data_IF_787793474869
#
_entry.id   IF_787793474869
#
_cell.length_a   1.000
_cell.length_b   1.000
_cell.length_c   1.000
_cell.angle_alpha   90.00
_cell.angle_beta   90.00
_cell.angle_gamma   90.00
#
_symmetry.space_group_name_H-M   'P 1'
#
loop_
_entity.id
_entity.type
_entity.pdbx_description
1 polymer ?
#
# COMPACT_ATOMS: atom_id res chain seq x y z
N UNK A 1 -20.55 20.85 -42.87
CA UNK A 1 -20.92 20.30 -41.12
C UNK A 1 -21.82 18.96 -41.34
N UNK A 2 -20.77 17.86 -40.69
CA UNK A 2 -21.73 16.77 -40.37
C UNK A 2 -21.41 16.85 -38.22
N UNK A 3 -23.18 17.12 -38.29
CA UNK A 3 -23.38 17.08 -37.09
C UNK A 3 -23.58 15.70 -36.31
N UNK A 4 -22.50 15.56 -35.13
CA UNK A 4 -22.72 14.23 -34.75
C UNK A 4 -23.36 14.40 -33.46
N UNK A 5 -24.58 14.39 -33.66
CA UNK A 5 -26.07 14.55 -32.81
C UNK A 5 -26.30 13.17 -31.80
N UNK A 6 -25.32 12.38 -32.21
CA UNK A 6 -25.53 10.85 -31.51
C UNK A 6 -24.69 10.42 -30.81
N UNK A 7 -23.32 11.26 -30.80
CA UNK A 7 -22.32 10.38 -30.09
C UNK A 7 -21.99 11.12 -28.44
N UNK A 8 -22.62 12.78 -28.53
CA UNK A 8 -22.36 13.31 -27.48
C UNK A 8 -23.34 13.10 -26.25
N UNK A 9 -24.40 12.06 -26.01
CA UNK A 9 -25.35 12.54 -24.72
C UNK A 9 -24.51 11.23 -23.65
N UNK A 10 -23.71 10.62 -23.73
CA UNK A 10 -22.52 9.48 -23.28
C UNK A 10 -21.49 9.19 -23.79
N UNK A 11 -20.44 9.73 -22.27
CA UNK A 11 -19.03 9.56 -22.73
C UNK A 11 -18.94 7.94 -22.20
N UNK A 12 -18.77 6.77 -23.25
CA UNK A 12 -18.74 5.64 -22.76
C UNK A 12 -17.37 5.19 -21.84
N UNK A 13 -16.32 5.81 -21.79
CA UNK A 13 -15.35 5.32 -21.77
C UNK A 13 -14.82 6.43 -20.17
N UNK A 14 -14.64 5.60 -19.46
CA UNK A 14 -14.00 5.61 -17.93
C UNK A 14 -12.75 5.48 -18.09
N UNK A 15 -11.66 5.98 -18.02
CA UNK A 15 -9.99 5.85 -18.11
C UNK A 15 -9.99 6.25 -17.01
N UNK A 16 -9.19 5.10 -16.16
CA UNK A 16 -8.32 5.64 -15.05
C UNK A 16 -6.78 5.21 -15.10
N UNK A 17 -5.66 6.37 -14.36
CA UNK A 17 -4.47 6.19 -15.04
C UNK A 17 -3.92 5.86 -13.77
N UNK A 18 -3.02 4.61 -13.64
CA UNK A 18 -2.78 3.99 -12.26
C UNK A 18 -1.17 4.06 -12.95
N UNK A 19 -0.06 4.47 -11.68
CA UNK A 19 1.31 4.26 -12.10
C UNK A 19 2.46 4.79 -10.69
N UNK A 20 3.21 4.40 -11.35
CA UNK A 20 4.22 4.82 -10.17
C UNK A 20 4.59 6.90 -10.04
N UNK A 21 5.06 6.98 -9.26
CA UNK A 21 5.27 9.00 -9.49
C UNK A 21 6.26 8.94 -10.87
N UNK A 22 6.48 8.13 -11.69
CA UNK A 22 7.39 8.19 -12.75
C UNK A 22 6.30 8.59 -13.93
N UNK A 23 4.82 7.97 -13.48
CA UNK A 23 3.84 8.83 -14.76
C UNK A 23 3.75 9.81 -14.40
N UNK A 24 3.41 10.13 -13.64
CA UNK A 24 2.71 12.01 -13.09
C UNK A 24 4.51 12.73 -13.78
N UNK A 25 5.49 12.59 -13.91
CA UNK A 25 6.48 12.71 -14.56
C UNK A 25 6.37 12.88 -16.14
N UNK A 26 6.03 12.01 -16.30
CA UNK A 26 5.68 11.62 -18.15
C UNK A 26 4.47 12.70 -18.02
N UNK A 27 3.28 13.03 -17.48
CA UNK A 27 2.39 13.35 -17.84
C UNK A 27 2.88 14.84 -17.75
N UNK A 28 4.09 15.48 -17.31
CA UNK A 28 3.95 17.15 -17.32
C UNK A 28 5.05 17.32 -18.66
N UNK A 29 5.36 16.30 -19.44
CA UNK A 29 6.10 16.36 -20.29
C UNK A 29 5.20 17.73 -21.89
N UNK A 30 5.39 18.49 -22.16
CA UNK A 30 4.64 19.27 -23.03
C UNK A 30 3.92 18.92 -24.31
N UNK A 31 4.36 17.82 -24.75
CA UNK A 31 3.99 17.03 -25.97
C UNK A 31 2.34 16.60 -25.35
N UNK A 32 2.44 15.94 -24.18
CA UNK A 32 1.22 15.85 -23.49
C UNK A 32 0.19 16.65 -22.63
N UNK A 33 0.55 17.92 -22.74
CA UNK A 33 -0.29 18.84 -22.05
C UNK A 33 -2.02 18.94 -22.46
N UNK A 34 -2.22 18.58 -23.60
CA UNK A 34 -3.53 18.65 -23.90
C UNK A 34 -4.08 17.36 -23.03
N UNK A 35 -3.40 16.36 -23.14
CA UNK A 35 -4.09 15.00 -21.98
C UNK A 35 -3.82 15.49 -20.36
N UNK A 36 -2.64 16.00 -20.11
CA UNK A 36 -2.79 16.39 -18.72
C UNK A 36 -3.78 17.46 -18.55
N UNK A 37 -4.16 18.42 -19.18
CA UNK A 37 -5.32 18.88 -18.97
C UNK A 37 -7.02 18.48 -18.59
N UNK A 38 -6.98 16.92 -18.72
CA UNK A 38 -8.44 16.36 -19.26
C UNK A 38 -8.30 15.15 -17.91
N UNK A 39 -6.62 14.91 -17.95
CA UNK A 39 -6.90 13.65 -16.57
C UNK A 39 -7.33 14.05 -14.97
N UNK A 40 -8.38 14.98 -14.89
CA UNK A 40 -8.39 15.54 -13.14
C UNK A 40 -10.08 14.81 -12.83
N UNK A 41 -9.80 14.32 -11.69
CA UNK A 41 -9.27 14.42 -10.36
C UNK A 41 -7.90 13.22 -10.36
N UNK A 42 -6.61 14.57 -9.62
CA UNK A 42 -5.06 13.71 -9.49
C UNK A 42 -5.27 12.86 -7.96
N UNK A 43 -4.68 12.17 -7.83
CA UNK A 43 -4.77 11.91 -6.19
C UNK A 43 -3.46 10.47 -6.01
N UNK A 44 -2.75 11.16 -4.96
CA UNK A 44 -1.33 10.29 -4.66
C UNK A 44 -1.59 9.51 -3.41
N UNK A 45 -1.86 8.41 -3.38
CA UNK A 45 -1.80 7.78 -2.18
C UNK A 45 -1.13 7.50 -1.00
N UNK A 46 -1.29 8.15 0.10
CA UNK A 46 0.06 8.00 1.14
C UNK A 46 0.36 6.55 1.55
N UNK A 47 1.35 6.72 2.65
CA UNK A 47 1.59 5.65 3.32
C UNK A 47 0.33 5.57 4.02
N UNK A 48 -0.77 4.49 4.50
CA UNK A 48 -1.39 3.86 5.82
C UNK A 48 -0.72 4.83 6.75
N UNK A 49 -1.74 5.40 7.65
CA UNK A 49 -1.95 5.67 9.34
C UNK A 49 -1.10 4.54 10.04
N UNK A 50 -0.82 4.91 11.48
CA UNK A 50 -1.02 3.33 12.20
C UNK A 50 -2.30 2.79 12.51
N UNK A 51 -3.09 3.43 12.52
CA UNK A 51 -4.45 2.78 12.99
C UNK A 51 -5.12 1.78 11.58
N UNK A 52 -4.37 2.73 10.57
CA UNK A 52 -4.71 1.85 8.75
C UNK A 52 -4.02 0.70 8.94
N UNK A 53 -2.27 0.69 9.31
CA UNK A 53 -1.74 -0.22 9.33
C UNK A 53 -2.24 -1.23 10.16
N UNK A 54 -2.55 -1.63 11.68
CA UNK A 54 -3.19 -1.98 12.73
C UNK A 54 -4.29 -3.04 11.97
N UNK A 55 -4.88 -2.24 11.20
CA UNK A 55 -6.44 -2.38 10.87
C UNK A 55 -5.81 -3.93 9.44
N UNK A 56 -5.38 -3.12 8.54
CA UNK A 56 -4.65 -3.73 7.38
C UNK A 56 -4.03 -4.93 7.65
N UNK A 57 -3.14 -5.43 8.90
CA UNK A 57 -1.85 -6.81 9.33
C UNK A 57 -3.57 -7.38 9.82
N UNK A 58 -4.45 -6.67 10.53
CA UNK A 58 -5.68 -7.76 11.12
C UNK A 58 -6.62 -8.15 10.03
N UNK A 59 -6.65 -7.38 9.24
CA UNK A 59 -7.68 -7.91 8.04
C UNK A 59 -6.87 -8.94 6.88
N UNK A 60 -5.68 -8.90 6.89
CA UNK A 60 -4.88 -9.62 6.07
C UNK A 60 -4.96 -11.12 6.90
N UNK A 61 -4.69 -10.85 8.19
CA UNK A 61 -5.00 -12.25 9.15
C UNK A 61 -6.14 -13.00 8.97
N UNK A 62 -7.10 -12.01 9.39
CA UNK A 62 -8.60 -12.41 9.22
C UNK A 62 -9.03 -13.82 7.82
N UNK A 63 -8.23 -12.88 6.91
CA UNK A 63 -8.35 -13.36 5.38
C UNK A 63 -7.35 -15.14 5.57
N UNK A 64 -6.17 -15.25 6.12
CA UNK A 64 -5.37 -16.18 6.69
C UNK A 64 -6.14 -17.30 7.05
N UNK A 65 -7.61 -16.90 7.52
CA UNK A 65 -8.29 -17.84 8.75
C UNK A 65 -7.47 -17.60 10.17
N UNK A 66 -6.62 -16.91 10.77
CA UNK A 66 -6.13 -16.30 11.94
C UNK A 66 -7.12 -15.18 12.05
N UNK A 67 -8.87 -14.98 12.99
CA UNK A 67 -9.13 -13.28 13.34
C UNK A 67 -8.28 -13.40 14.66
N UNK A 68 -7.49 -14.12 15.18
CA UNK A 68 -6.85 -13.75 16.41
C UNK A 68 -5.37 -13.22 16.77
N UNK A 69 -5.26 -12.28 17.43
CA UNK A 69 -4.50 -11.26 17.54
C UNK A 69 -2.77 -12.16 17.71
N UNK A 70 -2.43 -12.07 16.38
CA UNK A 70 -1.30 -12.49 16.27
C UNK A 70 0.14 -11.31 16.60
N UNK A 71 -0.18 -10.08 16.26
CA UNK A 71 0.52 -8.72 16.87
C UNK A 71 0.50 -8.29 17.86
N UNK A 72 1.48 -7.91 19.07
CA UNK A 72 1.33 -6.62 20.03
C UNK A 72 1.24 -5.35 19.06
N UNK A 73 0.70 -4.59 20.02
CA UNK A 73 0.50 -3.37 19.56
C UNK A 73 2.36 -2.42 19.52
N UNK A 74 2.78 -2.74 20.32
CA UNK A 74 4.29 -2.20 20.04
C UNK A 74 4.93 -2.96 18.93
N UNK A 75 4.37 -4.29 18.53
CA UNK A 75 5.43 -4.82 17.06
C UNK A 75 4.49 -3.93 15.69
N UNK A 76 2.97 -3.45 15.71
CA UNK A 76 2.49 -3.08 15.28
C UNK A 76 3.20 -1.81 14.90
N UNK A 77 3.35 -1.42 16.15
CA UNK A 77 3.79 0.77 16.03
C UNK A 77 5.44 0.37 15.26
N UNK A 78 6.04 -0.60 15.49
CA UNK A 78 7.15 -0.57 15.05
C UNK A 78 7.47 -0.97 13.44
N UNK A 79 6.52 -1.56 12.95
CA UNK A 79 6.42 -2.51 11.71
C UNK A 79 5.91 -0.85 10.86
N UNK A 80 4.91 -0.49 10.96
CA UNK A 80 4.49 0.82 10.81
C UNK A 80 5.30 1.93 10.73
N UNK A 81 6.41 2.12 11.45
CA UNK A 81 7.45 3.21 11.80
C UNK A 81 8.06 3.09 10.98
N UNK A 82 8.71 1.34 10.57
CA UNK A 82 9.35 1.36 9.64
C UNK A 82 9.27 1.58 8.24
N UNK A 83 8.04 0.74 8.06
CA UNK A 83 7.70 0.99 7.08
C UNK A 83 7.52 2.00 6.22
N UNK A 84 7.33 2.74 6.79
CA UNK A 84 6.44 4.38 6.33
C UNK A 84 4.83 4.33 6.60
N UNK A 85 4.35 3.12 6.86
CA UNK A 85 2.89 2.41 6.27
C UNK A 85 2.68 2.54 4.83
N UNK A 86 4.11 1.73 4.30
CA UNK A 86 3.45 1.51 2.57
C UNK A 86 3.62 -0.24 2.65
N UNK A 87 2.14 -0.22 2.04
CA UNK A 87 1.47 -1.69 2.44
C UNK A 87 2.66 -3.11 1.91
N UNK A 88 3.82 -2.85 0.62
CA UNK A 88 4.32 -3.71 0.25
C UNK A 88 5.13 -4.00 1.60
N UNK A 89 5.53 -3.22 2.00
CA UNK A 89 6.74 -2.82 3.26
C UNK A 89 6.18 -3.53 4.56
N UNK A 90 5.03 -3.08 4.71
CA UNK A 90 4.32 -3.62 5.95
C UNK A 90 4.31 -5.27 5.42
N UNK A 91 3.69 -5.89 4.50
CA UNK A 91 3.84 -7.24 4.44
C UNK A 91 5.19 -7.99 4.37
N UNK A 92 5.90 -7.25 3.80
CA UNK A 92 7.82 -7.93 4.34
C UNK A 92 8.19 -8.03 5.46
N UNK A 93 7.36 -6.88 6.41
CA UNK A 93 7.94 -6.97 7.76
C UNK A 93 7.60 -7.92 8.52
N UNK A 94 5.94 -7.74 8.50
CA UNK A 94 4.98 -8.95 9.10
C UNK A 94 5.19 -10.10 9.03
N UNK A 95 5.96 -10.84 7.48
CA UNK A 95 5.83 -12.35 6.82
C UNK A 95 6.97 -12.26 7.79
N UNK A 96 8.21 -11.38 7.61
CA UNK A 96 9.71 -12.08 8.68
C UNK A 96 9.19 -11.79 9.88
N UNK A 97 8.40 -10.62 10.53
CA UNK A 97 8.69 -11.08 11.65
C UNK A 97 7.48 -12.69 12.26
N UNK A 98 6.80 -12.78 11.55
CA UNK A 98 5.90 -14.01 11.66
C UNK A 98 7.06 -15.36 11.86
N UNK A 99 7.99 -15.15 10.79
CA UNK A 99 8.86 -16.32 10.92
C UNK A 99 9.68 -15.94 11.84
N UNK A 100 9.94 -14.94 12.36
CA UNK A 100 11.32 -14.56 13.69
C UNK A 100 10.31 -15.11 15.19
N UNK A 101 9.06 -14.96 15.12
CA UNK A 101 8.19 -15.21 16.28
C UNK A 101 7.64 -16.80 15.77
N UNK A 102 7.91 -17.70 15.10
CA UNK A 102 8.17 -19.40 14.68
C UNK A 102 9.56 -19.73 15.38
N UNK A 103 10.39 -18.80 15.11
CA UNK A 103 11.51 -19.66 14.86
C UNK A 103 11.89 -19.68 16.43
N UNK A 104 11.66 -18.93 17.22
CA UNK A 104 11.60 -18.50 18.72
C UNK A 104 10.22 -19.44 19.54
N UNK A 105 9.47 -19.77 18.93
CA UNK A 105 8.28 -20.54 19.57
C UNK A 105 7.16 -19.80 20.12
N UNK A 106 7.21 -18.69 19.78
CA UNK A 106 6.46 -17.80 20.60
C UNK A 106 5.04 -17.75 19.63
N UNK A 107 3.94 -17.91 20.59
CA UNK A 107 2.56 -17.54 19.71
C UNK A 107 2.14 -15.94 18.97
N UNK A 108 2.89 -15.09 19.60
CA UNK A 108 3.14 -13.98 19.53
C UNK A 108 3.97 -13.30 18.90
N UNK A 109 3.71 -12.30 18.30
CA UNK A 109 4.96 -11.49 17.27
C UNK A 109 4.87 -10.08 18.05
N UNK A 110 6.11 -10.49 19.15
CA UNK A 110 6.28 -9.51 20.13
C UNK A 110 7.34 -8.16 19.66
N UNK A 111 7.51 -7.07 19.94
CA UNK A 111 8.46 -6.02 19.87
C UNK A 111 10.02 -6.60 19.25
N UNK A 112 10.29 -7.83 19.56
CA UNK A 112 11.96 -8.57 19.43
C UNK A 112 11.31 -8.85 18.33
N UNK A 113 10.46 -9.80 17.88
CA UNK A 113 10.11 -10.70 16.77
C UNK A 113 10.10 -9.68 15.37
N UNK A 114 9.85 -8.26 15.54
CA UNK A 114 9.70 -7.45 14.67
C UNK A 114 10.90 -6.52 14.33
N UNK A 115 11.74 -6.58 15.29
CA UNK A 115 13.23 -5.85 15.35
C UNK A 115 13.36 -6.55 14.41
N UNK A 116 13.91 -8.00 14.86
CA UNK A 116 14.48 -8.91 13.98
C UNK A 116 14.09 -9.08 12.87
N UNK A 117 12.88 -8.59 12.15
CA UNK A 117 12.71 -8.35 10.61
C UNK A 117 13.09 -6.89 10.43
N UNK A 118 13.63 -6.18 11.22
CA UNK A 118 13.68 -4.78 10.30
C UNK A 118 15.23 -5.04 10.22
N UNK A 119 16.30 -5.63 11.12
CA UNK A 119 17.59 -5.76 10.96
C UNK A 119 17.54 -6.69 10.02
N UNK A 120 17.34 -7.85 8.94
CA UNK A 120 17.44 -8.40 8.00
C UNK A 120 16.84 -7.82 6.88
N UNK A 121 16.08 -6.87 6.91
CA UNK A 121 15.74 -6.00 5.32
C UNK A 121 16.52 -5.14 5.32
N UNK A 122 17.59 -4.27 6.35
CA UNK A 122 18.66 -3.97 6.28
C UNK A 122 20.11 -4.47 5.57
N UNK A 123 20.02 -5.54 6.16
CA UNK A 123 20.88 -6.55 5.12
C UNK A 123 21.35 -6.58 3.85
N UNK A 124 19.85 -6.19 3.35
CA UNK A 124 19.94 -6.60 1.74
C UNK A 124 19.84 -5.25 1.41
#
# INVERSE_FOLDING_TARGET
>A
MLTNQGMDQDSPLSCLLVGQPTLRRTMKLAVLAALEQRTAPRYTMPGMTSAETSSYVAHHLKIAGRPDQLFTEDALTLIHTTSRGYPRAVNNLSLQALVAAFVTGKNLVDETAARASVSEVVGD
#
